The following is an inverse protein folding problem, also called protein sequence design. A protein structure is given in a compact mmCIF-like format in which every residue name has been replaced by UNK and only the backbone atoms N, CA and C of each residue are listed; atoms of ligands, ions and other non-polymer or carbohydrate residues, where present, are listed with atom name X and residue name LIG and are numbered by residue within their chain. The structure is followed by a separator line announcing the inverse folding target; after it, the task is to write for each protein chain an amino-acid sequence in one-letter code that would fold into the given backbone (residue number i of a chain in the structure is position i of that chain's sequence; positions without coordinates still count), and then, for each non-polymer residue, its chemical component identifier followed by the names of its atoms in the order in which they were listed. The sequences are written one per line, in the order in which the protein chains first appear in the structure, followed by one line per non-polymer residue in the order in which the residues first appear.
data_IF_650599427624
#
_entry.id   IF_650599427624
#
_cell.length_a   1.000
_cell.length_b   1.000
_cell.length_c   1.000
_cell.angle_alpha   90.00
_cell.angle_beta   90.00
_cell.angle_gamma   90.00
#
_symmetry.space_group_name_H-M   'P 1'
#
loop_
_entity.id
_entity.type
_entity.pdbx_description
1 polymer ?
#
# COMPACT_ATOMS: atom_id res chain seq x y z
N UNK A 1 11.12 28.97 -18.58
CA UNK A 1 11.52 27.92 -19.20
C UNK A 1 10.83 27.48 -20.54
N UNK A 2 9.45 27.20 -20.48
CA UNK A 2 8.44 26.42 -21.82
C UNK A 2 8.60 27.56 -22.73
N UNK A 3 7.64 28.88 -23.11
CA UNK A 3 7.95 29.76 -24.12
C UNK A 3 8.81 29.67 -25.28
N UNK A 4 10.18 29.93 -24.39
CA UNK A 4 11.41 30.32 -25.30
C UNK A 4 11.45 28.68 -25.93
N UNK A 5 11.34 27.40 -25.37
CA UNK A 5 11.64 26.08 -26.18
C UNK A 5 10.54 26.15 -27.32
N UNK A 6 8.93 26.36 -26.51
CA UNK A 6 8.14 26.43 -27.90
C UNK A 6 8.42 27.18 -29.20
N UNK A 7 8.86 28.42 -28.89
CA UNK A 7 9.13 29.22 -30.08
C UNK A 7 10.34 28.65 -30.98
N UNK A 8 11.27 28.13 -30.13
CA UNK A 8 12.45 27.55 -30.99
C UNK A 8 12.31 26.17 -31.37
N UNK A 9 11.47 25.22 -31.18
CA UNK A 9 10.89 24.19 -31.55
C UNK A 9 9.52 23.92 -32.46
N UNK A 10 8.91 24.85 -32.60
CA UNK A 10 7.71 25.09 -33.49
C UNK A 10 7.82 25.08 -35.07
N UNK A 11 9.22 25.57 -35.49
CA UNK A 11 9.86 25.03 -36.70
C UNK A 11 10.25 23.87 -37.05
N UNK A 12 10.68 23.07 -36.17
CA UNK A 12 10.82 21.65 -36.78
C UNK A 12 10.26 20.62 -36.08
N UNK A 13 9.82 20.65 -35.06
CA UNK A 13 8.37 19.47 -34.58
C UNK A 13 6.62 20.09 -35.07
N UNK A 14 6.65 21.15 -35.75
CA UNK A 14 5.29 21.58 -35.78
C UNK A 14 4.96 22.33 -34.44
N UNK A 15 3.79 22.98 -34.59
CA UNK A 15 2.67 23.95 -33.02
C UNK A 15 2.69 22.55 -32.30
N UNK A 16 1.92 21.51 -32.79
CA UNK A 16 1.42 20.71 -31.35
C UNK A 16 2.67 19.67 -31.05
N UNK A 17 3.84 19.24 -31.89
CA UNK A 17 4.66 18.61 -31.44
C UNK A 17 5.55 19.50 -30.30
N UNK A 18 5.73 20.59 -30.87
CA UNK A 18 6.55 21.88 -30.26
C UNK A 18 5.77 22.22 -28.63
N UNK A 19 4.35 21.96 -28.68
CA UNK A 19 3.46 22.16 -27.36
C UNK A 19 3.57 20.90 -26.29
N UNK A 20 3.64 19.29 -26.98
CA UNK A 20 4.05 18.35 -25.94
C UNK A 20 5.42 18.10 -25.18
N UNK A 21 6.22 18.93 -26.17
CA UNK A 21 7.80 19.04 -25.77
C UNK A 21 7.74 19.97 -24.89
N UNK A 22 7.51 21.34 -24.82
CA UNK A 22 7.40 22.41 -23.63
C UNK A 22 6.30 22.15 -22.33
N UNK A 23 5.49 21.01 -22.42
CA UNK A 23 5.05 20.75 -21.83
C UNK A 23 5.81 19.51 -20.77
N UNK A 24 6.36 18.64 -21.55
CA UNK A 24 7.21 17.51 -20.76
C UNK A 24 8.11 18.24 -20.29
N UNK A 25 8.70 19.27 -20.64
CA UNK A 25 10.21 19.83 -20.26
C UNK A 25 9.67 20.81 -18.74
N UNK A 26 8.32 21.86 -18.73
CA UNK A 26 7.60 22.20 -17.70
C UNK A 26 7.50 21.01 -16.78
N UNK A 27 6.66 20.14 -16.85
CA UNK A 27 5.57 19.12 -15.62
C UNK A 27 7.14 18.61 -14.88
N UNK A 28 8.38 18.06 -14.71
CA UNK A 28 9.31 18.08 -13.67
C UNK A 28 9.75 19.12 -13.00
N UNK A 29 9.90 19.80 -13.69
CA UNK A 29 10.33 21.59 -13.23
C UNK A 29 8.91 21.87 -11.91
N UNK A 30 7.85 21.66 -12.13
CA UNK A 30 6.63 22.23 -11.90
C UNK A 30 6.70 21.30 -10.63
N UNK A 31 6.83 19.57 -10.76
CA UNK A 31 6.72 19.05 -9.61
C UNK A 31 7.80 19.36 -8.76
N UNK A 32 9.21 19.33 -9.40
CA UNK A 32 10.66 20.09 -8.37
C UNK A 32 9.88 20.97 -7.58
N UNK A 33 9.50 22.43 -7.89
CA UNK A 33 8.90 23.10 -7.58
C UNK A 33 7.70 23.28 -6.55
N UNK A 34 7.64 22.45 -6.83
CA UNK A 34 5.90 22.13 -5.77
C UNK A 34 6.52 21.15 -4.68
N UNK A 35 7.61 20.36 -4.81
CA UNK A 35 8.20 19.58 -3.95
C UNK A 35 8.79 20.36 -2.67
N UNK A 36 9.54 20.98 -3.66
CA UNK A 36 10.47 22.49 -2.89
C UNK A 36 9.12 22.99 -1.72
N UNK A 37 8.06 23.58 -1.97
CA UNK A 37 7.04 24.36 -1.13
C UNK A 37 5.91 23.80 -0.59
N UNK A 38 6.02 22.70 -1.01
CA UNK A 38 5.35 21.37 0.48
C UNK A 38 5.58 20.88 0.98
N UNK A 39 7.13 20.99 1.49
CA UNK A 39 7.55 20.42 2.34
C UNK A 39 7.99 18.77 2.35
N UNK A 40 7.21 18.20 1.87
CA UNK A 40 7.25 16.99 1.74
C UNK A 40 7.91 16.42 0.14
N UNK A 41 9.26 16.36 0.27
CA UNK A 41 10.05 15.97 -0.66
C UNK A 41 9.45 14.82 -1.34
N UNK A 42 9.85 14.89 -2.69
CA UNK A 42 9.00 13.79 -3.46
C UNK A 42 9.61 12.36 -2.95
N UNK A 43 11.13 12.45 -3.10
CA UNK A 43 11.77 11.25 -2.21
C UNK A 43 11.13 10.43 -1.44
N UNK A 44 10.96 10.98 -0.43
CA UNK A 44 10.20 10.91 0.96
C UNK A 44 9.02 9.96 0.73
N UNK A 45 7.62 10.64 -0.40
CA UNK A 45 6.89 10.09 -0.66
C UNK A 45 6.71 8.69 -1.30
N UNK A 46 7.54 9.17 -2.44
CA UNK A 46 7.87 7.30 -3.19
C UNK A 46 8.76 6.34 -2.59
N UNK A 47 9.55 6.57 -1.43
CA UNK A 47 10.25 5.81 -0.94
C UNK A 47 9.48 5.00 -0.02
N UNK A 48 8.03 5.84 0.34
CA UNK A 48 6.96 5.66 1.12
C UNK A 48 6.04 4.72 0.37
N UNK A 49 5.27 5.12 -0.54
CA UNK A 49 5.13 4.17 -1.69
C UNK A 49 5.60 2.65 -1.57
N UNK A 50 6.98 3.11 -2.31
CA UNK A 50 7.64 1.86 -2.74
C UNK A 50 8.03 0.88 -1.36
N UNK A 51 8.12 1.28 -0.56
CA UNK A 51 7.96 0.29 0.85
C UNK A 51 6.68 -0.10 1.15
N UNK A 52 5.94 0.81 1.43
CA UNK A 52 4.21 0.57 1.60
C UNK A 52 4.10 -0.87 0.80
N UNK A 53 3.79 -0.54 -0.92
CA UNK A 53 3.22 -1.01 -1.59
C UNK A 53 4.46 -2.58 -1.63
N UNK A 54 5.44 -2.45 -1.89
CA UNK A 54 6.26 -3.65 -2.76
C UNK A 54 7.21 -4.18 -1.59
N UNK A 55 8.45 -3.21 -0.73
CA UNK A 55 9.23 -4.08 -0.03
C UNK A 55 8.70 -4.30 1.34
N UNK A 56 7.53 -3.96 1.80
CA UNK A 56 6.77 -4.88 3.14
C UNK A 56 5.92 -5.78 3.28
N UNK A 57 6.03 -6.86 3.61
CA UNK A 57 5.25 -7.96 3.36
C UNK A 57 3.75 -7.50 3.88
N UNK A 58 2.53 -7.94 2.97
CA UNK A 58 1.41 -7.43 3.48
C UNK A 58 0.80 -7.83 5.12
N UNK A 59 1.42 -9.35 4.96
CA UNK A 59 0.89 -10.10 6.39
C UNK A 59 1.98 -9.61 7.31
N UNK A 60 1.16 -9.08 9.02
CA UNK A 60 1.47 -8.90 9.95
C UNK A 60 1.39 -10.25 10.47
N UNK A 61 2.27 -10.83 10.87
CA UNK A 61 2.26 -12.13 11.65
C UNK A 61 2.26 -11.76 13.16
N UNK A 62 1.60 -11.49 13.58
CA UNK A 62 0.87 -11.58 14.65
C UNK A 62 1.89 -12.37 15.78
N UNK A 63 2.90 -12.45 16.68
CA UNK A 63 3.57 -13.66 17.18
C UNK A 63 3.35 -13.53 18.59
N UNK A 64 2.49 -14.26 18.98
CA UNK A 64 1.96 -14.25 20.37
C UNK A 64 3.28 -14.96 21.27
N UNK A 65 3.70 -14.95 22.90
CA UNK A 65 4.21 -16.23 23.48
C UNK A 65 3.49 -16.47 24.04
N UNK A 66 2.70 -17.28 23.26
CA UNK A 66 1.53 -18.48 23.92
C UNK A 66 2.36 -19.41 25.13
N UNK A 67 2.45 -18.66 25.98
CA UNK A 67 2.79 -19.97 27.57
C UNK A 67 1.24 -20.84 27.38
N UNK A 68 0.37 -20.79 26.97
CA UNK A 68 -0.41 -22.15 26.76
C UNK A 68 -0.48 -23.03 25.27
N UNK A 69 0.28 -22.66 24.42
CA UNK A 69 0.63 -23.31 23.78
C UNK A 69 0.84 -24.80 24.10
N UNK A 70 1.57 -24.95 25.08
CA UNK A 70 1.73 -26.78 25.32
C UNK A 70 0.34 -27.36 25.90
N UNK A 71 -0.61 -26.80 26.09
CA UNK A 71 -1.83 -27.03 26.12
C UNK A 71 -3.16 -27.20 25.23
N UNK A 72 -2.76 -26.30 24.14
CA UNK A 72 -3.71 -26.07 23.37
C UNK A 72 -3.80 -27.59 22.03
N UNK A 73 -3.05 -28.26 21.91
CA UNK A 73 -3.00 -29.50 21.11
C UNK A 73 -3.21 -31.07 21.59
N UNK A 74 -3.19 -31.14 22.90
CA UNK A 74 -3.77 -32.16 23.93
C UNK A 74 -5.13 -32.16 24.02
N UNK A 75 -5.66 -32.65 23.37
CA UNK A 75 -7.03 -33.18 23.12
C UNK A 75 -7.45 -33.39 24.67
N UNK A 76 -8.30 -33.21 25.27
CA UNK A 76 -8.58 -33.32 26.80
C UNK A 76 -8.68 -35.12 26.82
N UNK A 77 -7.76 -35.88 27.06
CA UNK A 77 -7.45 -37.36 27.38
C UNK A 77 -7.79 -37.55 28.73
N UNK A 78 -8.50 -36.56 29.45
CA UNK A 78 -9.03 -36.10 30.76
C UNK A 78 -10.58 -37.10 30.61
N UNK A 79 -10.97 -38.29 30.52
CA UNK A 79 -11.93 -39.00 30.67
C UNK A 79 -13.24 -38.57 30.98
N UNK A 80 -14.10 -37.58 30.04
CA UNK A 80 -14.96 -37.09 30.29
C UNK A 80 -16.52 -38.06 30.13
N UNK A 81 -16.48 -38.92 31.21
CA UNK A 81 -17.65 -39.65 31.46
C UNK A 81 -18.67 -39.41 30.37
N UNK A 82 -19.18 -40.26 29.57
CA UNK A 82 -20.46 -40.06 28.56
C UNK A 82 -21.77 -39.63 29.94
N UNK A 83 -21.57 -38.23 30.08
CA UNK A 83 -22.99 -37.63 30.74
C UNK A 83 -24.59 -37.59 30.07
N UNK A 84 -24.82 -38.56 30.30
CA UNK A 84 -26.22 -39.04 29.42
C UNK A 84 -27.05 -37.68 29.29
N UNK A 85 -27.14 -36.67 27.88
CA UNK A 85 -27.83 -35.85 28.33
C UNK A 85 -29.57 -35.96 27.98
N UNK A 86 -30.21 -36.37 28.96
CA UNK A 86 -31.81 -36.87 28.14
C UNK A 86 -32.26 -35.71 27.76
N UNK A 87 -33.02 -35.89 26.34
CA UNK A 87 -33.76 -34.56 25.76
C UNK A 87 -34.68 -34.77 26.89
N UNK A 88 -35.55 -33.95 27.01
CA UNK A 88 -36.52 -33.62 27.85
C UNK A 88 -38.00 -33.92 26.04
N UNK A 89 -38.84 -34.34 26.22
CA UNK A 89 -39.69 -35.23 25.41
C UNK A 89 -40.24 -33.58 25.51
N UNK A 90 -40.76 -32.83 24.32
CA UNK A 90 -41.06 -31.61 23.43
C UNK A 90 -42.75 -32.34 23.06
N UNK A 91 -43.55 -33.15 24.00
CA UNK A 91 -45.07 -33.06 23.23
C UNK A 91 -45.67 -32.42 22.81
N UNK A 92 -46.40 -32.33 21.45
CA UNK A 92 -47.32 -31.65 21.33
C UNK A 92 -47.27 -30.82 20.57
#
# INVERSE_FOLDING_TARGET
MGIPVYLLTRHALGGTGAMFLMIALMLPAFFMAMYERDGLPFEKVARNIIRAKFLRPGVRPYQTQNIYAPFAGKEVTLEQKPQEVKKPDAGR
#
